data_IF_505551691662
#
_entry.id   IF_505551691662
#
_cell.length_a   1.000
_cell.length_b   1.000
_cell.length_c   1.000
_cell.angle_alpha   90.00
_cell.angle_beta   90.00
_cell.angle_gamma   90.00
#
_symmetry.space_group_name_H-M   'P 1'
#
loop_
_entity.id
_entity.type
_entity.pdbx_description
1 polymer ?
#
# COMPACT_ATOMS: atom_id res chain seq x y z
N UNK A 1 -40.21 -17.17 74.76
CA UNK A 1 -38.57 -18.04 74.79
C UNK A 1 -37.64 -17.40 73.97
N UNK A 2 -36.21 -16.61 74.12
CA UNK A 2 -35.48 -16.30 73.00
C UNK A 2 -34.82 -17.48 72.73
N UNK A 3 -34.59 -17.66 70.67
CA UNK A 3 -33.83 -18.45 70.30
C UNK A 3 -32.86 -17.41 69.54
N UNK A 4 -31.28 -16.98 70.20
CA UNK A 4 -30.72 -16.42 68.83
C UNK A 4 -29.97 -17.64 68.24
N UNK A 5 -30.44 -17.14 66.83
CA UNK A 5 -29.49 -17.50 65.74
C UNK A 5 -28.46 -16.49 65.64
N UNK A 6 -27.39 -16.66 65.66
CA UNK A 6 -26.24 -16.32 64.89
C UNK A 6 -26.08 -17.06 63.70
N UNK A 7 -25.83 -16.57 62.59
CA UNK A 7 -25.48 -16.61 61.40
C UNK A 7 -24.37 -16.23 60.32
N UNK A 8 -23.34 -15.78 59.92
CA UNK A 8 -22.04 -15.75 59.56
C UNK A 8 -22.50 -14.99 58.38
N UNK A 9 -21.73 -13.25 58.90
CA UNK A 9 -21.79 -12.58 57.30
C UNK A 9 -20.32 -13.35 56.48
N UNK A 10 -20.72 -14.00 55.20
CA UNK A 10 -19.88 -14.56 54.24
C UNK A 10 -19.36 -13.26 53.77
N UNK A 11 -18.26 -12.42 53.79
CA UNK A 11 -17.58 -11.36 52.78
C UNK A 11 -17.57 -12.34 51.58
N UNK A 12 -17.82 -12.02 50.60
CA UNK A 12 -17.51 -12.22 49.13
C UNK A 12 -16.37 -10.98 49.13
N UNK A 13 -15.02 -11.30 48.84
CA UNK A 13 -14.02 -10.96 48.54
C UNK A 13 -14.40 -11.01 46.80
N UNK A 14 -14.53 -10.32 46.41
CA UNK A 14 -14.92 -9.92 44.51
C UNK A 14 -13.29 -9.80 44.53
N UNK A 15 -12.57 -10.82 44.70
CA UNK A 15 -11.35 -10.57 43.40
C UNK A 15 -11.22 -9.31 42.08
N UNK A 16 -11.16 -8.42 42.36
CA UNK A 16 -11.07 -7.77 41.10
C UNK A 16 -10.23 -8.33 40.11
N UNK A 17 -10.69 -8.91 39.06
CA UNK A 17 -10.20 -9.55 38.04
C UNK A 17 -9.53 -7.70 37.43
N UNK A 18 -7.80 -7.80 38.11
CA UNK A 18 -7.72 -6.67 37.62
C UNK A 18 -7.17 -6.71 35.34
N UNK A 19 -8.43 -6.25 34.91
CA UNK A 19 -8.43 -6.49 33.48
C UNK A 19 -6.65 -5.90 33.02
N UNK A 20 -5.96 -6.98 32.17
CA UNK A 20 -4.90 -6.68 31.69
C UNK A 20 -4.70 -5.43 31.23
N UNK A 21 -4.30 -4.11 31.27
CA UNK A 21 -4.39 -2.95 30.30
C UNK A 21 -3.37 -3.32 29.29
N UNK A 22 -4.16 -3.82 27.92
CA UNK A 22 -3.39 -3.74 27.26
C UNK A 22 -3.55 -2.72 25.76
N UNK A 23 -2.44 -1.67 26.45
CA UNK A 23 -2.85 -0.43 25.82
C UNK A 23 -2.87 -0.45 24.22
N UNK A 24 -2.32 -1.50 23.35
CA UNK A 24 -2.63 -1.21 21.96
C UNK A 24 -3.97 -1.47 21.67
N UNK A 25 -4.26 -3.09 22.00
CA UNK A 25 -5.55 -3.36 22.01
C UNK A 25 -6.33 -1.70 22.42
N UNK A 26 -6.27 -1.42 23.43
CA UNK A 26 -7.35 -0.17 23.43
C UNK A 26 -7.30 0.70 22.54
N UNK A 27 -6.07 1.45 21.73
CA UNK A 27 -5.89 2.35 20.61
C UNK A 27 -6.65 1.50 19.74
N UNK A 28 -6.25 -0.07 19.47
CA UNK A 28 -7.27 -0.79 18.29
C UNK A 28 -8.53 -0.55 18.53
N UNK A 29 -9.21 -0.86 19.41
CA UNK A 29 -10.61 -0.22 19.98
C UNK A 29 -11.33 0.67 19.75
N UNK A 30 -10.26 1.92 19.94
CA UNK A 30 -10.97 3.24 20.39
C UNK A 30 -10.55 4.01 19.08
N UNK A 31 -9.91 3.85 17.89
CA UNK A 31 -9.30 4.67 16.92
C UNK A 31 -9.28 3.33 15.39
N UNK A 32 -8.86 2.30 15.74
CA UNK A 32 -8.62 1.49 14.17
C UNK A 32 -9.61 0.74 13.67
N UNK A 33 -10.88 0.04 14.95
CA UNK A 33 -11.60 -0.78 14.73
C UNK A 33 -12.98 0.35 13.97
N UNK A 34 -12.88 1.36 14.07
CA UNK A 34 -14.04 2.30 13.51
C UNK A 34 -13.72 2.91 12.55
N UNK A 35 -12.13 3.00 12.03
CA UNK A 35 -11.88 3.81 11.05
C UNK A 35 -12.17 3.44 9.67
N UNK A 36 -12.03 4.12 8.37
CA UNK A 36 -12.18 4.05 7.10
C UNK A 36 -11.10 3.66 7.04
N UNK A 37 -11.21 2.72 5.77
CA UNK A 37 -10.43 1.87 5.12
C UNK A 37 -10.01 1.81 3.33
N UNK A 38 -8.98 3.00 3.40
CA UNK A 38 -9.12 3.22 1.69
C UNK A 38 -7.72 2.25 1.28
N UNK A 39 -8.09 1.68 0.40
CA UNK A 39 -7.03 0.91 -0.65
C UNK A 39 -6.13 2.27 -1.88
N UNK A 40 -5.02 2.07 -1.54
CA UNK A 40 -4.10 2.94 -2.16
C UNK A 40 -3.52 2.18 -3.64
N UNK A 41 -3.58 1.39 -3.47
CA UNK A 41 -2.80 0.05 -4.43
C UNK A 41 -3.77 -0.58 -5.46
N UNK A 42 -3.47 -0.68 -6.51
CA UNK A 42 -4.12 -1.34 -7.71
C UNK A 42 -3.58 -2.65 -7.72
N UNK A 43 -4.79 -3.38 -7.88
CA UNK A 43 -4.83 -4.83 -8.05
C UNK A 43 -3.97 -5.21 -9.45
N UNK A 44 -2.55 -5.14 -9.83
CA UNK A 44 -2.14 -5.80 -11.24
C UNK A 44 -2.29 -6.59 -11.74
N UNK A 45 -2.03 -6.45 -13.09
CA UNK A 45 -3.05 -7.62 -13.96
C UNK A 45 -2.05 -7.69 -15.51
N UNK A 46 -2.04 -8.43 -15.91
CA UNK A 46 -1.25 -8.84 -17.25
C UNK A 46 -1.22 -7.32 -18.53
N UNK A 47 -2.00 -6.63 -18.11
CA UNK A 47 -2.74 -5.10 -18.44
C UNK A 47 -2.40 -3.80 -18.37
N UNK A 48 -1.40 -4.06 -16.31
CA UNK A 48 -1.57 -3.15 -16.00
C UNK A 48 -0.25 -2.30 -16.74
N UNK A 49 -0.39 -0.76 -16.46
CA UNK A 49 1.07 0.18 -17.00
C UNK A 49 2.35 -0.59 -16.39
N UNK A 50 3.34 -0.12 -17.28
CA UNK A 50 4.57 -0.65 -17.08
C UNK A 50 5.69 -0.01 -17.84
N UNK A 51 6.41 0.61 -17.22
CA UNK A 51 7.83 1.06 -17.74
C UNK A 51 8.13 0.31 -19.15
N UNK A 52 8.18 1.48 -20.15
CA UNK A 52 8.37 1.22 -21.45
C UNK A 52 9.72 0.07 -21.89
N UNK A 53 10.20 -0.09 -21.44
CA UNK A 53 11.54 -0.97 -21.49
C UNK A 53 11.12 -2.56 -20.82
N UNK A 54 10.36 -2.43 -20.07
CA UNK A 54 9.38 -3.83 -19.44
C UNK A 54 9.04 -4.67 -20.20
N UNK A 55 8.52 -5.80 -20.32
CA UNK A 55 7.23 -6.84 -20.91
C UNK A 55 6.50 -6.43 -19.22
N UNK A 56 4.99 -6.61 -19.89
CA UNK A 56 3.82 -7.19 -19.12
C UNK A 56 3.88 -8.41 -18.48
N UNK A 57 3.18 -8.62 -17.48
CA UNK A 57 3.22 -9.99 -16.70
C UNK A 57 2.67 -10.91 -17.12
N UNK A 58 2.78 -12.26 -17.12
CA UNK A 58 1.86 -13.06 -17.28
C UNK A 58 1.02 -14.30 -16.49
N UNK A 59 -0.10 -14.34 -16.14
CA UNK A 59 -1.18 -15.13 -15.46
C UNK A 59 -1.05 -16.41 -16.08
N UNK A 60 -1.03 -17.33 -15.52
CA UNK A 60 -1.21 -19.02 -15.72
C UNK A 60 -1.99 -19.61 -15.09
N UNK A 61 -2.29 -20.89 -15.38
CA UNK A 61 -2.62 -21.88 -13.95
C UNK A 61 -1.23 -22.49 -13.76
N UNK A 62 -1.13 -22.73 -12.16
CA UNK A 62 -0.08 -23.17 -12.23
C UNK A 62 -0.36 -24.81 -12.42
N UNK A 63 0.79 -25.57 -12.83
CA UNK A 63 1.22 -26.61 -13.51
C UNK A 63 1.40 -28.06 -12.39
N UNK A 64 1.57 -28.65 -11.63
CA UNK A 64 2.26 -29.40 -10.98
C UNK A 64 3.41 -30.10 -11.48
N UNK A 65 4.87 -29.56 -10.58
CA UNK A 65 6.15 -29.49 -10.77
C UNK A 65 6.03 -31.38 -10.59
N UNK A 66 5.84 -31.92 -9.53
CA UNK A 66 5.97 -33.22 -9.26
C UNK A 66 4.72 -34.05 -9.36
N UNK A 67 4.42 -35.11 -9.76
CA UNK A 67 3.07 -36.25 -9.56
C UNK A 67 3.12 -36.09 -8.08
N UNK A 68 1.56 -36.61 -7.81
CA UNK A 68 1.15 -37.03 -6.52
C UNK A 68 0.64 -38.18 -7.11
N UNK A 69 1.12 -39.54 -7.01
CA UNK A 69 -0.07 -40.97 -6.89
C UNK A 69 -1.32 -40.44 -6.91
N UNK A 70 -2.25 -40.80 -7.94
CA UNK A 70 -3.61 -40.54 -7.49
C UNK A 70 -4.33 -39.57 -7.77
N UNK A 71 -3.58 -38.67 -7.36
CA UNK A 71 -4.20 -37.22 -7.62
C UNK A 71 -4.26 -36.07 -8.78
N UNK A 72 -2.56 -35.90 -9.24
CA UNK A 72 -2.31 -35.30 -10.05
C UNK A 72 -0.49 -35.34 -10.55
N UNK A 73 -0.70 -35.71 -12.25
CA UNK A 73 0.28 -36.08 -13.20
C UNK A 73 1.27 -34.74 -13.23
N UNK A 74 2.98 -34.80 -13.45
CA UNK A 74 3.55 -33.37 -14.30
C UNK A 74 2.91 -32.76 -15.08
N UNK A 75 2.89 -31.41 -14.88
CA UNK A 75 2.15 -30.90 -16.01
C UNK A 75 1.19 -30.56 -16.07
N UNK A 76 0.43 -31.23 -15.36
CA UNK A 76 -0.98 -31.21 -15.13
C UNK A 76 -1.50 -29.99 -14.52
N UNK A 77 -2.69 -28.88 -14.73
CA UNK A 77 -3.24 -27.95 -14.38
C UNK A 77 -4.07 -28.53 -13.31
N UNK A 78 -4.18 -27.30 -12.44
CA UNK A 78 -5.11 -27.59 -10.85
C UNK A 78 -6.19 -26.83 -11.41
N UNK A 79 -7.29 -27.85 -11.09
CA UNK A 79 -8.49 -27.26 -11.75
C UNK A 79 -9.55 -27.55 -10.55
N UNK A 80 -10.79 -26.84 -10.41
CA UNK A 80 -12.05 -27.26 -8.94
C UNK A 80 -12.61 -28.36 -9.64
N UNK A 81 -12.68 -28.88 -10.58
CA UNK A 81 -13.29 -30.29 -11.10
C UNK A 81 -12.42 -31.60 -11.09
N UNK A 82 -11.65 -31.37 -10.76
CA UNK A 82 -10.82 -32.47 -10.38
C UNK A 82 -9.61 -32.61 -9.43
N UNK A 83 -8.93 -31.50 -8.88
CA UNK A 83 -8.56 -31.44 -8.20
C UNK A 83 -9.33 -30.68 -6.27
N UNK A 84 -10.15 -30.20 -6.72
CA UNK A 84 -11.11 -28.78 -5.58
C UNK A 84 -10.59 -27.50 -5.57
N UNK A 85 -9.41 -27.29 -6.29
CA UNK A 85 -8.89 -26.08 -5.58
C UNK A 85 -8.16 -25.37 -7.27
N UNK A 86 -7.75 -24.37 -7.25
CA UNK A 86 -6.98 -23.92 -8.20
C UNK A 86 -5.86 -23.30 -7.73
N UNK A 87 -4.44 -22.58 -8.38
CA UNK A 87 -3.63 -21.68 -8.00
C UNK A 87 -3.36 -21.48 -9.63
N UNK A 88 -2.39 -19.73 -9.29
CA UNK A 88 -2.08 -18.86 -10.09
C UNK A 88 -0.73 -19.21 -10.57
N UNK A 89 -0.06 -19.44 -11.47
CA UNK A 89 1.77 -19.30 -11.84
C UNK A 89 1.34 -17.41 -12.22
N UNK A 90 2.40 -16.62 -11.84
CA UNK A 90 2.88 -15.71 -11.98
C UNK A 90 4.08 -15.27 -12.61
N UNK A 91 4.20 -15.33 -14.04
CA UNK A 91 5.80 -14.46 -15.06
C UNK A 91 5.85 -13.76 -14.73
N UNK A 92 6.82 -12.47 -13.98
CA UNK A 92 6.72 -10.92 -13.41
C UNK A 92 7.73 -11.35 -14.05
N UNK A 93 7.98 -9.90 -15.36
CA UNK A 93 9.60 -9.99 -15.90
C UNK A 93 10.21 -8.95 -15.29
N UNK A 94 9.86 -8.01 -14.21
CA UNK A 94 10.42 -7.08 -13.43
C UNK A 94 9.51 -6.96 -11.91
N UNK A 95 10.56 -6.39 -10.89
CA UNK A 95 10.03 -6.53 -9.43
C UNK A 95 9.34 -4.81 -9.70
N UNK A 96 9.56 -4.32 -10.84
CA UNK A 96 8.79 -2.61 -10.88
C UNK A 96 7.58 -2.89 -11.78
N UNK A 97 6.69 -3.36 -11.29
CA UNK A 97 5.83 -3.85 -11.60
C UNK A 97 3.98 -3.42 -10.44
N UNK A 98 3.39 -2.84 -11.60
CA UNK A 98 2.06 -2.88 -10.30
C UNK A 98 2.03 -1.10 -9.24
N UNK A 99 1.40 -1.07 -8.64
CA UNK A 99 2.19 -0.11 -7.49
C UNK A 99 3.32 -0.83 -6.40
N UNK A 100 3.85 -0.02 -6.50
CA UNK A 100 5.74 -0.35 -6.12
C UNK A 100 6.55 0.25 -4.83
N UNK A 101 6.99 -0.20 -4.34
CA UNK A 101 8.37 0.49 -3.42
C UNK A 101 9.65 0.32 -3.39
N UNK A 102 10.13 1.27 -3.97
CA UNK A 102 11.78 1.52 -4.31
C UNK A 102 13.14 1.38 -3.44
N UNK A 103 13.40 0.46 -2.91
CA UNK A 103 14.48 0.42 -2.04
C UNK A 103 15.84 1.09 -2.69
N UNK A 104 16.61 1.70 -1.41
CA UNK A 104 17.86 2.28 -2.90
C UNK A 104 18.40 1.33 -3.70
N UNK A 105 18.63 -0.19 -3.19
CA UNK A 105 19.18 -1.18 -3.94
C UNK A 105 18.95 -1.14 -5.53
N UNK A 106 17.79 -0.51 -6.08
CA UNK A 106 17.38 -0.19 -7.25
C UNK A 106 18.44 0.48 -8.15
N UNK A 107 18.73 1.40 -7.84
CA UNK A 107 19.90 2.38 -8.09
C UNK A 107 21.24 2.47 -7.67
N UNK A 108 21.23 2.34 -6.39
CA UNK A 108 22.78 1.66 -5.71
C UNK A 108 23.57 0.62 -5.22
N UNK A 109 24.35 0.04 -6.05
CA UNK A 109 24.71 -1.20 -5.61
C UNK A 109 25.10 -1.81 -4.16
N UNK A 110 25.12 -0.50 -3.91
CA UNK A 110 25.44 -0.72 -2.04
C UNK A 110 24.26 -0.29 -1.20
N UNK A 111 23.01 0.27 -1.94
CA UNK A 111 21.62 0.51 -1.31
C UNK A 111 21.46 -0.83 -0.27
N UNK A 112 19.96 -0.54 0.44
CA UNK A 112 19.68 -1.40 0.67
C UNK A 112 18.59 -2.15 0.10
N UNK A 113 18.32 -3.73 0.03
CA UNK A 113 17.67 -4.10 -0.64
C UNK A 113 16.16 -3.85 0.06
N UNK A 114 14.98 -4.41 -0.79
CA UNK A 114 13.71 -4.61 -0.24
C UNK A 114 13.01 -5.21 1.14
N UNK A 115 14.51 -6.69 0.83
CA UNK A 115 13.69 -7.58 1.81
C UNK A 115 14.81 -6.83 3.44
N UNK A 116 15.72 -5.93 3.50
CA UNK A 116 16.50 -5.17 4.21
C UNK A 116 15.78 -4.00 4.98
N UNK A 117 15.10 -3.49 4.29
CA UNK A 117 13.51 -3.10 4.98
C UNK A 117 13.56 -3.17 6.59
N UNK A 118 13.13 -2.18 7.29
CA UNK A 118 13.05 -3.14 8.91
C UNK A 118 11.41 -3.16 8.84
N UNK A 119 10.81 -3.73 9.73
CA UNK A 119 9.28 -4.26 9.92
C UNK A 119 8.78 -2.68 10.85
N UNK A 120 9.19 -1.65 10.93
CA UNK A 120 9.09 0.01 11.32
C UNK A 120 8.24 0.65 10.63
N UNK A 121 8.92 0.15 9.15
CA UNK A 121 7.74 0.47 7.57
C UNK A 121 6.44 0.55 7.91
N UNK A 122 6.12 -0.53 8.40
CA UNK A 122 4.38 -0.87 9.23
C UNK A 122 3.27 0.12 8.72
N UNK A 123 3.58 0.84 9.66
CA UNK A 123 2.25 1.84 9.51
C UNK A 123 3.35 3.34 9.86
N UNK A 124 2.86 4.32 9.19
CA UNK A 124 2.95 5.84 9.95
C UNK A 124 2.15 6.77 9.31
N UNK A 125 2.00 7.82 10.00
CA UNK A 125 1.42 8.94 9.47
C UNK A 125 1.36 9.04 8.15
N UNK A 126 0.04 9.32 7.37
CA UNK A 126 0.08 10.05 5.76
C UNK A 126 -0.19 11.51 5.66
N UNK A 127 0.72 12.05 5.13
CA UNK A 127 0.41 13.61 4.47
C UNK A 127 -0.05 12.88 2.79
N UNK A 128 -1.00 13.98 2.80
CA UNK A 128 -1.41 14.32 0.92
C UNK A 128 -1.17 15.35 0.78
N UNK A 129 -0.04 15.89 -0.40
CA UNK A 129 0.28 17.33 -0.53
C UNK A 129 -0.37 17.56 -2.12
N UNK A 130 -1.69 18.24 -2.43
CA UNK A 130 -2.42 18.12 -3.75
C UNK A 130 -1.92 19.24 -4.54
N UNK A 131 -1.28 18.21 -5.51
CA UNK A 131 -1.26 19.79 -6.96
C UNK A 131 -2.23 18.73 -8.09
N UNK A 132 -2.83 18.44 -8.10
CA UNK A 132 -4.05 18.05 -8.94
C UNK A 132 -4.40 18.99 -10.24
N UNK A 133 -4.95 20.24 -9.63
CA UNK A 133 -5.25 21.91 -10.48
C UNK A 133 -3.80 21.52 -11.01
N UNK A 134 -3.26 22.17 -10.88
CA UNK A 134 -1.86 22.30 -11.19
C UNK A 134 -1.07 21.04 -12.70
N UNK A 135 -1.04 19.77 -12.37
CA UNK A 135 -1.15 18.98 -12.95
C UNK A 135 -2.34 19.43 -14.39
N UNK A 136 -3.33 19.43 -13.62
CA UNK A 136 -4.52 19.46 -15.18
C UNK A 136 -4.21 20.68 -16.25
N UNK A 137 -3.40 22.20 -15.43
CA UNK A 137 -3.01 22.78 -16.09
C UNK A 137 -2.06 22.40 -17.36
N UNK A 138 -1.12 22.03 -16.28
CA UNK A 138 0.45 21.52 -16.58
C UNK A 138 0.58 19.81 -16.66
N UNK A 139 0.45 19.16 -17.63
CA UNK A 139 0.43 17.43 -17.51
C UNK A 139 1.90 16.98 -16.97
N UNK A 140 3.03 18.13 -16.89
CA UNK A 140 4.27 17.56 -16.47
C UNK A 140 4.78 18.27 -15.41
N UNK A 141 3.81 19.12 -14.75
CA UNK A 141 4.21 20.02 -13.10
C UNK A 141 4.81 18.55 -12.40
N UNK A 142 5.89 19.47 -11.94
CA UNK A 142 7.29 18.64 -10.85
C UNK A 142 6.52 19.23 -9.47
N UNK A 143 6.16 18.97 -8.82
CA UNK A 143 5.94 19.10 -6.87
C UNK A 143 7.27 20.07 -6.96
N UNK A 144 6.38 21.35 -6.15
CA UNK A 144 7.75 22.32 -5.43
C UNK A 144 8.00 22.08 -4.32
N UNK A 145 8.58 22.59 -3.44
CA UNK A 145 8.69 23.14 -2.29
C UNK A 145 8.00 23.82 -1.61
N UNK A 146 7.26 24.84 -2.67
CA UNK A 146 6.59 25.93 -2.21
C UNK A 146 4.65 24.94 -2.22
N UNK A 147 4.92 23.68 -2.41
CA UNK A 147 3.61 23.18 -2.56
C UNK A 147 3.56 22.73 -1.10
N UNK A 148 4.38 21.97 -0.73
CA UNK A 148 4.75 21.73 0.78
C UNK A 148 4.35 22.39 1.61
N UNK A 149 5.56 23.63 1.28
CA UNK A 149 5.19 24.72 2.73
C UNK A 149 3.94 25.02 2.48
N UNK A 150 3.18 25.66 1.62
CA UNK A 150 1.39 26.11 1.50
C UNK A 150 0.53 24.82 2.01
N UNK A 151 0.98 23.59 1.99
CA UNK A 151 0.21 22.97 2.79
C UNK A 151 0.26 22.71 4.19
N UNK A 152 1.68 23.11 4.78
CA UNK A 152 1.92 22.89 5.72
C UNK A 152 1.30 24.58 6.29
N UNK A 153 1.22 25.42 6.12
CA UNK A 153 0.46 26.40 6.25
C UNK A 153 -0.93 26.51 6.59
N UNK A 154 -1.38 25.53 6.31
CA UNK A 154 -2.67 25.08 6.41
C UNK A 154 -2.95 23.79 7.32
N UNK A 155 -1.85 22.99 7.13
CA UNK A 155 -2.20 21.60 8.18
C UNK A 155 -1.19 21.71 8.99
N UNK A 156 -0.14 22.48 9.23
CA UNK A 156 0.87 22.27 9.99
C UNK A 156 2.00 21.42 9.62
N UNK A 157 3.22 21.33 10.25
CA UNK A 157 4.23 20.58 10.49
C UNK A 157 4.46 19.00 9.92
N UNK A 158 4.63 18.49 8.59
CA UNK A 158 4.48 17.23 8.49
C UNK A 158 4.96 16.59 9.48
N UNK A 159 4.98 15.59 10.58
CA UNK A 159 5.81 14.66 11.25
C UNK A 159 6.44 13.63 10.75
N UNK A 160 7.64 13.54 12.03
CA UNK A 160 9.13 13.02 11.33
C UNK A 160 8.65 11.59 11.33
N UNK A 161 9.00 11.15 10.26
CA UNK A 161 8.83 9.40 9.63
C UNK A 161 7.35 9.14 9.36
N UNK A 162 6.98 10.57 8.70
CA UNK A 162 5.65 10.54 7.89
C UNK A 162 5.90 10.29 6.45
N UNK A 163 5.02 9.25 5.96
CA UNK A 163 5.04 9.06 4.76
C UNK A 163 4.36 10.38 4.01
N UNK A 164 4.76 10.44 2.75
CA UNK A 164 3.96 12.09 1.95
C UNK A 164 3.85 11.55 0.96
N UNK A 165 2.54 11.34 0.16
CA UNK A 165 1.81 11.19 -1.05
C UNK A 165 1.66 12.57 -2.07
N UNK A 166 1.99 12.75 -3.26
CA UNK A 166 1.16 13.18 -3.92
C UNK A 166 0.44 13.34 -4.60
N UNK A 167 -0.37 14.18 -4.52
CA UNK A 167 -2.07 13.70 -5.11
C UNK A 167 -1.93 14.60 -6.47
N UNK A 168 -2.07 13.72 -7.51
CA UNK A 168 -1.91 14.60 -8.86
C UNK A 168 -3.10 14.14 -9.84
N UNK A 169 -4.03 12.98 -9.58
CA UNK A 169 -4.93 12.64 -9.89
C UNK A 169 -4.76 12.03 -11.25
N UNK A 170 -3.52 11.57 -11.70
CA UNK A 170 -2.60 10.74 -12.93
C UNK A 170 -3.87 9.44 -12.49
N UNK A 171 -3.65 8.66 -11.84
CA UNK A 171 -4.27 7.50 -11.51
C UNK A 171 -5.47 6.94 -12.21
N UNK A 172 -6.07 8.05 -12.52
CA UNK A 172 -7.81 8.12 -13.28
C UNK A 172 -6.73 7.40 -14.92
N UNK A 173 -5.66 7.90 -15.40
CA UNK A 173 -5.04 6.87 -16.70
C UNK A 173 -4.92 5.57 -16.35
N UNK A 174 -4.45 5.34 -15.30
CA UNK A 174 -4.00 3.79 -14.79
C UNK A 174 -5.22 2.70 -15.76
N UNK A 175 -6.40 3.14 -15.45
CA UNK A 175 -7.72 2.07 -16.83
C UNK A 175 -8.28 2.94 -17.49
N UNK A 176 -8.20 4.17 -17.65
CA UNK A 176 -8.58 5.24 -18.95
C UNK A 176 -7.97 5.35 -19.92
N UNK A 177 -6.26 5.77 -19.95
CA UNK A 177 -5.66 5.47 -21.10
C UNK A 177 -3.96 5.00 -20.51
N UNK A 178 -4.19 3.75 -20.18
CA UNK A 178 -2.82 3.08 -20.36
C UNK A 178 -1.47 3.66 -20.67
N UNK A 179 -1.87 3.74 -22.08
CA UNK A 179 -0.43 4.40 -23.10
C UNK A 179 -0.33 5.68 -22.85
N UNK A 180 -1.11 6.44 -22.10
CA UNK A 180 -0.63 7.87 -21.97
C UNK A 180 -0.24 7.81 -20.18
N UNK A 181 -0.45 6.95 -19.71
CA UNK A 181 0.00 6.95 -18.61
C UNK A 181 1.53 6.92 -18.03
N UNK A 182 2.14 5.87 -18.90
CA UNK A 182 3.55 6.34 -18.80
C UNK A 182 4.42 6.75 -19.95
N UNK A 183 3.67 7.59 -20.52
CA UNK A 183 3.99 8.82 -21.27
C UNK A 183 4.89 10.03 -21.14
N UNK A 184 5.80 10.26 -21.13
CA UNK A 184 6.15 11.64 -20.92
C UNK A 184 5.80 12.97 -22.01
N UNK A 185 5.39 14.04 -21.37
CA UNK A 185 5.10 14.35 -19.53
C UNK A 185 4.13 13.90 -18.84
N UNK A 186 4.60 13.11 -17.81
CA UNK A 186 3.71 13.02 -16.39
C UNK A 186 4.37 14.05 -15.26
N UNK A 187 3.23 13.95 -14.31
CA UNK A 187 3.65 14.82 -13.11
C UNK A 187 4.76 14.09 -12.25
N UNK A 188 5.52 15.09 -11.21
CA UNK A 188 6.58 14.22 -10.43
C UNK A 188 6.57 15.27 -9.52
N UNK A 189 8.21 15.26 -8.90
CA UNK A 189 8.02 15.77 -7.55
C UNK A 189 9.97 16.34 -8.03
N UNK A 190 9.96 17.41 -7.91
CA UNK A 190 11.24 18.42 -8.00
C UNK A 190 12.60 17.79 -7.05
N UNK A 191 13.89 18.10 -7.64
CA UNK A 191 14.96 17.48 -6.29
C UNK A 191 14.84 18.17 -5.43
N UNK A 192 14.87 19.38 -5.64
CA UNK A 192 14.32 20.31 -4.22
C UNK A 192 13.41 20.13 -3.42
N UNK A 193 12.51 19.20 -3.88
CA UNK A 193 11.38 19.24 -2.70
C UNK A 193 11.45 17.91 -2.40
N UNK A 194 12.12 16.67 -2.94
CA UNK A 194 12.43 15.52 -2.66
C UNK A 194 13.76 15.84 -1.09
N UNK A 195 14.62 16.65 -1.38
CA UNK A 195 15.92 16.85 -0.89
C UNK A 195 14.92 17.81 1.03
N UNK A 196 14.53 18.78 0.50
CA UNK A 196 13.34 19.25 1.50
C UNK A 196 12.62 18.60 2.40
N UNK A 197 12.09 17.44 1.82
CA UNK A 197 11.29 16.13 2.71
C UNK A 197 12.34 15.53 3.37
N UNK A 198 12.85 14.68 2.45
CA UNK A 198 13.92 13.90 3.06
C UNK A 198 15.10 14.89 4.44
N UNK A 199 15.98 15.55 3.97
CA UNK A 199 16.88 16.51 4.54
C UNK A 199 16.54 17.02 5.65
N UNK A 200 15.17 17.76 5.61
CA UNK A 200 14.40 18.68 6.47
C UNK A 200 13.62 18.70 7.07
N UNK A 201 12.80 17.50 6.67
CA UNK A 201 11.41 17.49 7.22
C UNK A 201 11.83 15.59 7.54
N UNK A 202 12.90 14.75 7.76
CA UNK A 202 13.06 13.36 7.86
C UNK A 202 11.66 12.45 8.03
N UNK A 203 11.38 12.44 6.76
CA UNK A 203 9.92 11.67 6.36
C UNK A 203 10.68 10.14 5.91
N UNK A 204 9.80 9.38 5.95
CA UNK A 204 10.13 8.08 5.70
C UNK A 204 10.66 7.92 4.45
N UNK A 205 9.49 7.91 3.39
CA UNK A 205 9.71 7.87 1.98
C UNK A 205 8.27 8.83 1.80
N UNK A 206 9.03 9.41 0.18
CA UNK A 206 7.62 9.94 -0.36
C UNK A 206 6.75 9.36 -1.94
N UNK A 207 5.38 9.38 -2.16
CA UNK A 207 5.64 9.16 -3.50
C UNK A 207 4.29 9.31 -3.85
N UNK A 208 4.38 9.47 -5.03
CA UNK A 208 3.29 9.10 -6.30
C UNK A 208 2.82 8.27 -7.45
N UNK A 209 1.67 9.06 -7.91
CA UNK A 209 0.83 8.25 -8.88
C UNK A 209 1.66 7.63 -10.11
N UNK A 210 2.59 8.40 -10.77
CA UNK A 210 3.34 8.17 -12.18
C UNK A 210 4.33 6.71 -11.78
N UNK A 211 4.30 6.14 -12.36
CA UNK A 211 5.96 5.21 -12.51
C UNK A 211 7.17 5.09 -12.85
N UNK A 212 7.52 6.62 -12.38
CA UNK A 212 8.97 7.24 -12.27
C UNK A 212 8.68 8.73 -11.09
N UNK A 213 9.56 9.03 -10.49
CA UNK A 213 9.58 10.07 -10.04
C UNK A 213 9.54 11.69 -10.22
N UNK A 214 10.43 11.70 -12.08
CA UNK A 214 10.28 12.75 -12.56
C UNK A 214 10.80 12.40 -13.89
N UNK A 215 10.84 13.67 -14.55
CA UNK A 215 10.43 13.01 -16.27
C UNK A 215 11.99 14.01 -16.95
N UNK A 216 12.20 13.94 -16.28
CA UNK A 216 14.42 14.96 -16.56
C UNK A 216 14.75 14.09 -17.47
N UNK A 217 15.91 14.27 -17.93
CA UNK A 217 17.25 13.64 -18.30
C UNK A 217 17.86 12.77 -17.41
N UNK A 218 17.79 11.59 -17.20
CA UNK A 218 18.73 10.75 -16.37
C UNK A 218 17.70 10.38 -14.88
N UNK A 219 16.36 10.97 -14.46
CA UNK A 219 15.83 10.93 -13.54
C UNK A 219 16.60 11.51 -12.36
N UNK A 220 17.17 12.81 -12.35
CA UNK A 220 17.70 12.76 -11.36
C UNK A 220 17.28 13.06 -10.22
N UNK A 221 15.98 13.17 -9.75
CA UNK A 221 15.46 13.36 -8.38
C UNK A 221 15.36 11.51 -8.05
N UNK A 222 14.73 11.05 -8.82
CA UNK A 222 14.87 9.23 -8.80
C UNK A 222 16.88 9.11 -8.07
N UNK A 223 17.52 9.17 -8.91
CA UNK A 223 18.95 8.75 -9.06
C UNK A 223 19.46 9.68 -7.75
N UNK A 224 18.94 10.77 -7.45
CA UNK A 224 19.84 11.58 -6.39
C UNK A 224 19.01 10.60 -4.54
N UNK A 225 17.72 10.49 -5.15
CA UNK A 225 17.23 10.19 -3.58
C UNK A 225 17.77 8.79 -3.12
N UNK A 226 17.73 7.79 -4.15
CA UNK A 226 17.94 6.16 -3.98
C UNK A 226 19.70 5.69 -3.69
N UNK A 227 20.33 6.86 -4.46
CA UNK A 227 21.91 6.87 -4.23
C UNK A 227 21.95 7.62 -2.78
N UNK A 228 21.37 7.99 -2.16
CA UNK A 228 21.21 8.79 -0.83
C UNK A 228 20.63 8.15 0.43
N UNK A 229 20.04 6.52 -0.08
CA UNK A 229 19.64 5.96 0.72
C UNK A 229 18.10 6.11 1.64
N UNK A 230 17.14 6.73 0.45
CA UNK A 230 16.18 7.09 1.11
C UNK A 230 15.18 5.58 0.04
N UNK A 231 13.92 5.19 0.06
CA UNK A 231 12.89 5.02 -0.94
C UNK A 231 11.76 5.99 -1.25
N UNK A 232 11.26 5.20 -2.25
CA UNK A 232 9.72 5.85 -2.83
C UNK A 232 8.49 4.65 -2.79
N UNK A 233 7.45 5.43 -2.99
CA UNK A 233 6.14 4.60 -3.93
C UNK A 233 6.25 5.21 -5.54
N UNK A 234 5.73 4.24 -5.47
CA UNK A 234 5.21 4.70 -7.42
C UNK A 234 3.97 4.28 -7.65
N UNK A 235 3.19 4.31 -8.49
CA UNK A 235 1.76 3.73 -9.20
C UNK A 235 0.68 3.80 -8.11
N UNK A 236 0.63 4.70 -6.78
CA UNK A 236 -0.51 4.75 -5.73
C UNK A 236 -1.66 4.99 -6.32
N UNK A 237 -2.66 5.05 -6.16
CA UNK A 237 -3.79 5.26 -6.65
C UNK A 237 -4.88 5.93 -5.11
N UNK A 238 -6.22 6.65 -5.70
CA UNK A 238 -7.62 7.02 -4.81
C UNK A 238 -6.79 7.86 -3.63
N UNK A 239 -5.34 8.62 -4.46
CA UNK A 239 -5.11 10.32 -2.99
C UNK A 239 -6.34 11.03 -2.95
N UNK A 240 -7.66 10.90 -3.63
CA UNK A 240 -8.41 12.21 -3.75
C UNK A 240 -9.66 11.61 -2.83
N UNK A 241 -9.08 10.33 -2.67
CA UNK A 241 -10.01 9.92 -1.38
C UNK A 241 -9.75 9.82 -0.03
N UNK A 242 -8.52 10.20 0.40
CA UNK A 242 -7.72 10.53 1.54
C UNK A 242 -8.00 11.81 2.17
N UNK A 243 -7.85 11.85 3.66
CA UNK A 243 -7.85 13.24 3.94
C UNK A 243 -6.52 13.73 4.09
N UNK A 244 -5.91 15.02 3.46
CA UNK A 244 -4.68 15.28 3.62
C UNK A 244 -3.94 15.06 4.48
N UNK A 245 -4.57 15.43 5.98
CA UNK A 245 -3.69 14.92 7.06
C UNK A 245 -4.46 13.97 8.00
N UNK A 246 -4.05 13.53 8.77
CA UNK A 246 -4.92 12.75 10.14
C UNK A 246 -4.87 11.49 9.68
N UNK A 247 -4.13 10.77 8.67
CA UNK A 247 -4.49 9.40 8.30
C UNK A 247 -3.36 8.52 8.74
N UNK A 248 -3.70 7.30 8.89
CA UNK A 248 -2.61 6.32 8.81
C UNK A 248 -1.86 5.85 7.61
N UNK A 249 -0.93 5.46 7.32
CA UNK A 249 -0.65 4.31 5.90
C UNK A 249 -0.39 3.29 6.74
N UNK A 250 -0.73 2.29 6.37
CA UNK A 250 -0.52 0.58 6.93
C UNK A 250 0.46 0.06 5.62
N UNK A 251 1.48 -0.66 5.30
CA UNK A 251 2.49 -0.59 4.32
C UNK A 251 2.90 -2.22 5.01
N UNK A 252 2.40 -2.89 2.99
CA UNK A 252 2.90 -4.11 3.22
C UNK A 252 4.06 -4.31 1.55
N UNK A 253 4.59 -4.95 1.44
CA UNK A 253 5.70 -5.60 0.69
C UNK A 253 5.85 -6.84 0.29
N UNK A 254 6.06 -7.62 -0.63
CA UNK A 254 6.13 -8.68 -1.23
C UNK A 254 7.72 -8.76 -0.79
N UNK A 255 8.55 -9.65 0.12
CA UNK A 255 9.97 -9.68 1.03
C UNK A 255 11.04 -11.07 0.01
N UNK A 256 11.01 -10.57 -0.93
CA UNK A 256 11.90 -11.34 -2.00
C UNK A 256 13.50 -10.71 -1.36
N UNK A 257 14.07 -12.33 -1.18
CA UNK A 257 15.52 -11.67 -0.57
C UNK A 257 16.42 -10.93 -1.51
N UNK A 258 17.29 -10.37 -1.22
CA UNK A 258 17.61 -9.36 -2.04
C UNK A 258 17.12 -8.64 -3.50
N UNK A 259 15.40 -8.50 -3.33
CA UNK A 259 15.01 -7.98 -4.23
C UNK A 259 15.67 -6.18 -4.56
N UNK A 260 15.56 -5.83 -5.99
CA UNK A 260 15.48 -4.34 -6.09
C UNK A 260 14.44 -3.32 -6.31
N UNK A 261 13.46 -4.05 -6.38
CA UNK A 261 12.00 -3.65 -6.11
C UNK A 261 11.18 -4.41 -5.47
N UNK A 262 9.49 -3.83 -5.30
CA UNK A 262 8.90 -4.07 -4.33
C UNK A 262 7.33 -4.02 -4.86
N UNK A 263 6.61 -4.98 -4.95
CA UNK A 263 5.52 -5.06 -4.80
C UNK A 263 4.69 -4.32 -3.80
N UNK A 264 4.13 -3.60 -3.49
CA UNK A 264 3.69 -2.89 -2.42
C UNK A 264 2.04 -2.74 -2.28
N UNK A 265 1.36 -2.85 -1.20
CA UNK A 265 0.37 -2.48 -0.94
C UNK A 265 0.21 -1.46 0.26
N UNK A 266 -0.29 -0.33 -0.02
CA UNK A 266 -0.54 0.87 0.73
C UNK A 266 -2.01 0.96 1.17
N UNK A 267 -2.54 0.71 2.34
CA UNK A 267 -3.82 1.23 2.66
C UNK A 267 -3.73 2.38 3.75
N UNK A 268 -4.66 3.51 3.30
CA UNK A 268 -5.02 4.32 4.33
C UNK A 268 -6.24 4.06 5.36
N UNK A 269 -5.29 4.37 6.69
CA UNK A 269 -6.75 4.58 7.91
C UNK A 269 -7.05 5.55 8.19
N UNK A 270 -8.04 6.23 7.65
CA UNK A 270 -8.64 7.44 7.62
C UNK A 270 -9.51 7.65 8.98
N UNK A 271 -10.24 8.66 9.62
CA UNK A 271 -11.02 8.76 10.43
C UNK A 271 -12.75 8.40 10.17
N UNK A 272 -12.83 7.90 11.42
CA UNK A 272 -14.78 7.49 11.34
C UNK A 272 -15.52 7.59 10.57
N UNK A 273 -15.45 9.18 10.65
CA UNK A 273 -16.11 9.94 10.26
C UNK A 273 -16.14 10.24 8.53
N UNK A 274 -14.79 10.28 8.16
CA UNK A 274 -14.56 10.06 6.13
C UNK A 274 -15.37 9.40 5.41
N UNK A 275 -15.57 10.48 4.74
CA UNK A 275 -16.91 10.08 3.40
C UNK A 275 -16.31 8.78 2.59
N UNK A 276 -15.35 8.32 2.45
CA UNK A 276 -14.87 7.40 1.54
C UNK A 276 -14.49 6.55 2.57
N UNK A 277 -13.66 5.15 1.74
CA UNK A 277 -13.15 3.59 2.05
C UNK A 277 -14.54 3.55 3.12
N UNK A 278 -14.19 1.77 3.53
CA UNK A 278 -14.94 0.96 4.39
C UNK A 278 -14.53 0.67 5.76
N UNK A 279 -15.35 0.35 6.58
CA UNK A 279 -15.15 -0.16 7.82
C UNK A 279 -14.83 -1.48 7.99
N UNK A 280 -14.57 -1.90 9.09
CA UNK A 280 -14.77 -3.22 9.33
C UNK A 280 -15.84 -4.10 9.82
N UNK A 281 -17.04 -2.93 10.47
CA UNK A 281 -18.21 -3.39 10.21
C UNK A 281 -19.09 -3.71 8.59
N UNK A 282 -18.74 -2.93 7.91
CA UNK A 282 -18.95 -2.94 6.15
C UNK A 282 -18.68 -3.85 5.46
N UNK A 283 -17.01 -4.41 5.74
CA UNK A 283 -16.49 -5.21 5.22
C UNK A 283 -15.46 -6.38 6.15
N UNK A 284 -16.72 -6.89 6.78
CA UNK A 284 -15.60 -7.57 7.98
C UNK A 284 -14.30 -8.36 7.71
N UNK A 285 -14.38 -8.36 6.77
CA UNK A 285 -12.61 -9.77 6.59
C UNK A 285 -12.92 -11.16 6.72
N UNK A 286 -13.65 -11.11 7.48
CA UNK A 286 -14.12 -12.81 8.01
C UNK A 286 -15.71 -13.36 8.33
N UNK A 287 -16.74 -13.71 8.15
CA UNK A 287 -16.04 -14.49 6.29
C UNK A 287 -16.35 -13.39 5.30
N UNK A 288 -15.72 -13.77 4.26
CA UNK A 288 -15.41 -12.93 3.06
C UNK A 288 -16.60 -13.35 2.05
N UNK A 289 -17.26 -12.14 1.50
CA UNK A 289 -18.91 -12.49 0.35
C UNK A 289 -18.21 -13.46 -0.22
N UNK A 290 -19.19 -14.29 -1.05
CA UNK A 290 -19.42 -14.98 -1.94
C UNK A 290 -19.33 -14.06 -3.25
N UNK A 291 -18.95 -14.57 -4.34
CA UNK A 291 -19.15 -13.90 -5.89
C UNK A 291 -20.19 -14.78 -6.43
N UNK A 292 -21.73 -14.28 -7.31
CA UNK A 292 -22.59 -14.64 -7.31
C UNK A 292 -22.51 -15.71 -8.97
N UNK A 293 -21.20 -15.67 -9.49
CA UNK A 293 -20.80 -16.32 -9.97
C UNK A 293 -19.49 -17.28 -9.87
N UNK A 294 -19.22 -18.67 -10.64
CA UNK A 294 -18.20 -19.43 -10.23
C UNK A 294 -17.47 -18.72 -10.99
N UNK A 295 -16.18 -19.15 -10.05
CA UNK A 295 -14.43 -18.44 -10.47
C UNK A 295 -14.33 -19.09 -12.12
N UNK A 296 -13.93 -18.51 -13.27
CA UNK A 296 -13.50 -19.11 -14.13
C UNK A 296 -12.08 -18.59 -14.27
N UNK A 297 -11.28 -19.26 -15.39
CA UNK A 297 -9.93 -18.97 -15.56
C UNK A 297 -9.88 -18.24 -17.46
N UNK A 298 -9.30 -16.73 -17.50
CA UNK A 298 -9.04 -16.41 -18.83
C UNK A 298 -7.59 -16.03 -19.07
N UNK A 299 -7.06 -15.26 -20.10
CA UNK A 299 -5.91 -14.48 -20.45
C UNK A 299 -5.59 -13.70 -19.09
N UNK A 300 -6.62 -13.33 -18.88
CA UNK A 300 -5.93 -12.24 -17.21
C UNK A 300 -5.88 -13.05 -15.73
N UNK A 301 -6.12 -13.96 -15.76
CA UNK A 301 -5.95 -14.63 -14.89
C UNK A 301 -7.55 -15.19 -14.12
N UNK A 302 -7.64 -15.38 -13.35
CA UNK A 302 -8.85 -16.17 -12.39
C UNK A 302 -10.05 -14.84 -12.40
N UNK A 303 -11.38 -15.21 -12.79
CA UNK A 303 -12.28 -13.60 -13.03
C UNK A 303 -13.61 -14.52 -12.90
N UNK A 304 -14.80 -14.06 -12.75
CA UNK A 304 -16.03 -14.19 -12.42
C UNK A 304 -16.79 -14.88 -14.19
#
# INVERSE_FOLDING_TARGET
MRRFCFLLLSLFLVGSAQAQDHGLWQMYEHHLKGAKYVDLTFAFSPTSPVWPGFDNAEFQATQAGNPIPGYVEKGETYTYDEHGFVATSYELPTDQYGTQLDPPAHWNERGATISDLPPTYAVRPLVVVDVHEKVAEQPGYHAKVEDVKAWEEEHGDIPEGAVVFFRSDWHEKWTTDPDRYNKKPFPGVALETAKYLHEKKDILFHGHEPLDTDTTAGLITEDWLLNNHYAQAEGVTNLDRVPEQGALVAIGFAKPKGGTGGYARYIAICPPDWEHGVTMKEAPGAPLPEHDHPLRRNEHGLDR
#
